data_IF_878174521540
#
_entry.id   IF_878174521540
#
_cell.length_a   1.000
_cell.length_b   1.000
_cell.length_c   1.000
_cell.angle_alpha   90.00
_cell.angle_beta   90.00
_cell.angle_gamma   90.00
#
_symmetry.space_group_name_H-M   'P 1'
#
loop_
_entity.id
_entity.type
_entity.pdbx_description
1 polymer ?
#
# COMPACT_ATOMS: atom_id res chain seq x y z
N UNK A 1 -29.54 15.38 13.06
CA UNK A 1 -28.66 14.73 12.02
C UNK A 1 -28.17 15.14 11.41
N UNK A 2 -26.80 14.83 11.53
CA UNK A 2 -25.74 14.95 11.11
C UNK A 2 -25.39 14.63 9.03
N UNK A 3 -25.41 15.87 8.40
CA UNK A 3 -25.42 15.45 7.31
C UNK A 3 -24.23 14.77 6.69
N UNK A 4 -24.28 13.99 5.19
CA UNK A 4 -23.19 13.52 4.66
C UNK A 4 -21.89 14.07 4.27
N UNK A 5 -20.42 13.89 4.67
CA UNK A 5 -19.27 14.94 4.02
C UNK A 5 -18.84 14.23 3.27
N UNK A 6 -18.29 15.00 2.36
CA UNK A 6 -16.97 14.36 1.46
C UNK A 6 -15.34 14.31 2.29
N UNK A 7 -14.65 13.20 2.05
CA UNK A 7 -13.69 13.31 2.15
C UNK A 7 -12.87 14.28 2.30
N UNK A 8 -12.64 15.37 1.22
CA UNK A 8 -11.55 16.51 1.70
C UNK A 8 -12.18 16.88 2.97
N UNK A 9 -13.77 16.85 3.34
CA UNK A 9 -14.46 18.08 4.12
C UNK A 9 -13.91 17.18 5.53
N UNK A 10 -13.41 15.88 6.12
CA UNK A 10 -13.18 15.32 6.89
C UNK A 10 -11.94 15.28 7.17
N UNK A 11 -10.66 15.83 6.08
CA UNK A 11 -9.97 16.12 6.22
C UNK A 11 -9.66 17.91 7.34
N UNK A 12 -10.84 18.28 7.27
CA UNK A 12 -10.55 19.85 7.60
C UNK A 12 -11.32 19.48 9.17
N UNK A 13 -11.88 18.20 9.61
CA UNK A 13 -12.84 18.15 10.83
C UNK A 13 -11.65 18.52 12.34
N UNK A 14 -12.39 18.74 13.32
CA UNK A 14 -11.80 18.00 14.15
C UNK A 14 -11.55 16.54 14.64
N UNK A 15 -10.49 15.98 15.30
CA UNK A 15 -10.53 14.70 16.50
C UNK A 15 -11.85 14.16 16.68
N UNK A 16 -12.66 13.48 17.19
CA UNK A 16 -14.00 13.81 17.47
C UNK A 16 -14.68 13.97 16.86
N UNK A 17 -15.18 14.81 15.75
CA UNK A 17 -16.45 14.71 14.90
C UNK A 17 -17.01 13.47 14.60
N UNK A 18 -17.90 13.54 14.29
CA UNK A 18 -19.28 12.68 13.80
C UNK A 18 -18.85 12.58 12.19
N UNK A 19 -18.04 11.78 11.40
CA UNK A 19 -18.30 11.76 10.11
C UNK A 19 -19.32 10.40 9.33
N UNK A 20 -20.11 10.95 8.56
CA UNK A 20 -21.11 10.26 7.81
C UNK A 20 -20.37 10.25 5.91
N UNK A 21 -19.87 9.22 6.01
CA UNK A 21 -19.60 8.95 4.24
C UNK A 21 -20.70 8.14 3.96
N UNK A 22 -20.77 9.00 2.29
CA UNK A 22 -22.77 8.32 2.04
C UNK A 22 -22.12 7.69 0.54
N UNK A 23 -22.43 6.55 0.08
CA UNK A 23 -22.28 6.26 -1.57
C UNK A 23 -20.64 6.39 -1.77
N UNK A 24 -19.89 5.96 -0.59
CA UNK A 24 -18.24 5.81 -0.80
C UNK A 24 -17.62 4.19 -1.51
N UNK A 25 -16.45 4.51 -2.17
CA UNK A 25 -16.32 3.10 -2.66
C UNK A 25 -15.15 2.59 -2.25
N UNK A 26 -15.13 1.10 -1.44
CA UNK A 26 -13.77 0.20 -0.82
C UNK A 26 -12.97 0.24 -2.38
N UNK A 27 -11.65 0.48 -2.06
CA UNK A 27 -10.70 0.97 -2.82
C UNK A 27 -9.48 0.14 -2.49
N UNK A 28 -9.17 -0.22 -1.15
CA UNK A 28 -8.44 -0.91 -0.71
C UNK A 28 -8.70 -1.66 1.02
N UNK A 29 -8.60 -2.82 1.33
CA UNK A 29 -8.65 -4.20 2.04
C UNK A 29 -7.82 -4.59 3.06
N UNK A 30 -7.56 -4.11 4.39
CA UNK A 30 -6.58 -4.78 5.25
C UNK A 30 -6.93 -5.28 6.34
N UNK A 31 -6.10 -6.23 7.02
CA UNK A 31 -6.71 -6.90 8.07
C UNK A 31 -7.52 -6.18 9.31
N UNK A 32 -7.91 -5.09 9.57
CA UNK A 32 -7.39 -4.17 10.25
C UNK A 32 -8.53 -2.96 9.94
N UNK A 33 -9.09 -2.78 9.01
CA UNK A 33 -10.01 -1.83 8.73
C UNK A 33 -9.44 -1.98 6.81
N UNK A 34 -10.05 -0.63 6.42
CA UNK A 34 -10.13 -0.59 4.74
C UNK A 34 -10.22 0.98 4.49
N UNK A 35 -10.02 0.96 2.99
CA UNK A 35 -9.81 2.48 2.37
C UNK A 35 -11.35 2.68 1.52
N UNK A 36 -11.37 3.69 1.71
CA UNK A 36 -12.91 4.21 0.74
C UNK A 36 -12.43 5.64 -0.02
N UNK A 37 -12.81 5.89 -0.93
CA UNK A 37 -13.22 6.93 -2.16
C UNK A 37 -14.35 7.54 -2.35
N UNK A 38 -14.02 8.37 -2.80
CA UNK A 38 -15.31 9.57 -2.88
C UNK A 38 -15.47 10.03 -4.25
N UNK A 39 -14.22 9.63 -5.03
CA UNK A 39 -14.04 10.37 -6.24
C UNK A 39 -13.25 11.14 -6.55
N UNK A 40 -12.28 11.79 -5.41
CA UNK A 40 -11.56 13.04 -4.97
C UNK A 40 -10.49 12.35 -4.04
N UNK A 41 -10.96 11.85 -3.17
CA UNK A 41 -9.67 11.58 -1.72
C UNK A 41 -10.16 10.08 -0.99
N UNK A 42 -9.16 9.93 -0.48
CA UNK A 42 -9.06 8.56 0.12
C UNK A 42 -8.83 8.40 1.45
N UNK A 43 -9.67 7.76 2.57
CA UNK A 43 -9.40 7.47 3.29
C UNK A 43 -9.64 6.35 4.58
N UNK A 44 -8.47 6.32 5.48
CA UNK A 44 -9.04 4.67 6.19
C UNK A 44 -9.89 4.94 7.02
N UNK A 45 -10.99 3.80 7.37
CA UNK A 45 -11.69 3.29 7.87
C UNK A 45 -11.43 2.20 9.06
N UNK A 46 -10.93 2.14 10.11
CA UNK A 46 -10.79 1.14 11.02
C UNK A 46 -11.72 0.56 11.45
N UNK A 47 -12.59 -0.64 10.48
CA UNK A 47 -13.21 -1.02 11.03
C UNK A 47 -13.06 -3.04 9.96
N UNK A 48 -13.50 -4.21 11.14
CA UNK A 48 -13.57 -5.38 10.64
C UNK A 48 -14.82 -6.04 9.94
N UNK A 49 -14.74 -5.30 8.40
CA UNK A 49 -15.63 -5.75 8.10
C UNK A 49 -15.83 -6.56 6.89
N UNK A 50 -16.38 -7.81 6.51
CA UNK A 50 -15.76 -8.54 5.17
C UNK A 50 -16.21 -7.90 3.94
N UNK A 51 -15.45 -6.97 3.70
CA UNK A 51 -15.66 -5.85 2.42
C UNK A 51 -15.02 -6.56 1.11
N UNK A 52 -15.30 -5.83 -0.28
CA UNK A 52 -13.95 -6.39 -1.46
C UNK A 52 -14.14 -5.06 -1.48
N UNK A 53 -13.16 -5.30 -2.72
CA UNK A 53 -12.78 -3.78 -3.17
C UNK A 53 -13.80 -4.07 -4.54
N UNK A 54 -14.39 -2.75 -4.81
CA UNK A 54 -15.82 -2.67 -5.46
C UNK A 54 -16.92 -2.31 -4.71
N UNK A 55 -16.80 -2.56 -3.38
CA UNK A 55 -18.46 -2.53 -2.58
C UNK A 55 -18.45 -1.08 -2.38
N UNK A 56 -20.20 -0.35 -2.65
CA UNK A 56 -20.39 0.70 -2.20
C UNK A 56 -20.64 0.67 -0.66
N UNK A 57 -20.02 1.27 -0.54
CA UNK A 57 -20.78 1.19 1.15
C UNK A 57 -20.67 2.61 1.99
N UNK A 58 -22.35 2.95 3.20
CA UNK A 58 -22.58 3.94 3.66
C UNK A 58 -21.65 3.78 4.97
N UNK A 59 -20.76 4.65 5.52
CA UNK A 59 -20.22 4.66 6.90
C UNK A 59 -20.32 5.79 8.29
N UNK A 60 -20.59 5.50 9.10
CA UNK A 60 -20.86 6.38 9.97
C UNK A 60 -19.80 5.97 10.95
N UNK A 61 -19.37 7.15 11.70
CA UNK A 61 -17.68 7.05 12.55
C UNK A 61 -17.51 8.00 13.17
N UNK A 62 -16.63 8.26 13.72
CA UNK A 62 -15.67 9.74 14.35
C UNK A 62 -14.24 9.80 13.62
N UNK A 63 -14.06 10.89 13.26
CA UNK A 63 -13.03 11.17 12.85
C UNK A 63 -11.65 11.22 13.76
N UNK A 64 -10.28 11.05 13.21
CA UNK A 64 -9.35 10.83 14.46
C UNK A 64 -8.36 10.75 13.33
N UNK A 65 -7.22 10.14 14.06
CA UNK A 65 -5.55 10.16 13.61
C UNK A 65 -4.98 8.95 13.64
N UNK A 66 -4.66 8.18 13.07
CA UNK A 66 -3.93 6.80 12.94
C UNK A 66 -2.41 6.66 11.89
N UNK A 67 -1.34 6.60 12.30
CA UNK A 67 -0.23 6.77 11.72
C UNK A 67 -0.14 8.50 11.42
N UNK A 68 -0.10 9.47 11.86
CA UNK A 68 -0.07 10.70 12.02
C UNK A 68 -1.28 10.76 10.41
N UNK A 69 -1.79 10.02 9.88
CA UNK A 69 -3.27 10.64 8.91
C UNK A 69 -4.28 10.30 9.99
N UNK A 70 -5.18 11.11 9.09
CA UNK A 70 -6.32 11.56 9.47
C UNK A 70 -6.99 10.35 8.82
N UNK A 71 -8.08 9.37 9.82
CA UNK A 71 -9.03 8.38 9.29
C UNK A 71 -10.20 8.69 10.25
N UNK A 72 -11.08 7.70 10.00
CA UNK A 72 -12.24 7.07 10.69
C UNK A 72 -11.67 6.02 11.49
N UNK A 73 -11.32 6.57 12.93
CA UNK A 73 -10.82 5.27 13.99
C UNK A 73 -11.84 5.37 14.70
N UNK A 74 -13.06 4.94 14.66
CA UNK A 74 -14.27 4.97 15.44
C UNK A 74 -15.27 4.81 14.72
N UNK A 75 -15.98 3.00 14.35
CA UNK A 75 -16.61 3.24 12.87
C UNK A 75 -18.04 2.60 13.74
N UNK A 76 -19.30 3.48 13.98
CA UNK A 76 -20.31 3.01 14.94
C UNK A 76 -21.12 2.09 13.37
N UNK A 77 -20.86 2.27 11.87
CA UNK A 77 -22.01 1.47 11.31
C UNK A 77 -20.95 1.29 9.85
N UNK A 78 -21.28 0.15 9.03
CA UNK A 78 -20.78 0.27 8.00
C UNK A 78 -21.83 -0.42 6.63
N UNK A 79 -22.71 -0.11 6.47
CA UNK A 79 -23.56 -0.57 5.08
C UNK A 79 -23.14 -0.74 3.84
N UNK A 80 -23.60 -2.11 3.82
CA UNK A 80 -23.09 -1.94 1.76
C UNK A 80 -24.00 -1.58 1.55
N UNK A 81 -24.61 -1.00 0.10
CA UNK A 81 -25.14 -0.18 -1.03
C UNK A 81 -24.95 -0.86 -1.67
N UNK A 82 -25.96 -1.69 -2.64
CA UNK A 82 -26.21 -2.32 -3.83
C UNK A 82 -25.38 -1.66 -4.92
N UNK A 83 -24.60 -2.02 -5.61
CA UNK A 83 -23.92 -1.33 -6.67
C UNK A 83 -22.45 -1.80 -7.05
N UNK A 84 -22.40 -1.90 -8.23
CA UNK A 84 -20.62 -2.50 -8.58
C UNK A 84 -20.47 -0.90 -8.88
N UNK A 85 -19.23 -0.18 -7.50
CA UNK A 85 -18.48 0.73 -7.89
C UNK A 85 -17.63 0.53 -8.10
N UNK A 86 -16.69 0.59 -9.58
CA UNK A 86 -15.93 0.78 -9.96
C UNK A 86 -14.66 1.59 -9.72
N UNK A 87 -13.67 0.95 -8.97
CA UNK A 87 -12.70 1.64 -7.80
C UNK A 87 -12.42 2.90 -9.15
N UNK A 88 -12.35 3.82 -8.52
CA UNK A 88 -11.33 5.06 -9.49
C UNK A 88 -10.23 5.22 -8.57
N UNK A 89 -9.11 5.02 -8.74
CA UNK A 89 -7.65 4.88 -8.14
C UNK A 89 -7.35 6.33 -8.75
N UNK A 90 -6.75 7.20 -7.90
CA UNK A 90 -6.08 8.38 -8.23
C UNK A 90 -4.88 7.63 -8.91
N UNK A 91 -4.31 8.88 -9.59
CA UNK A 91 -2.87 9.31 -10.39
C UNK A 91 -1.43 8.24 -9.36
N UNK A 92 -1.39 7.27 -9.77
CA UNK A 92 -0.23 6.17 -9.16
C UNK A 92 1.27 7.55 -8.80
N UNK A 93 1.57 7.74 -7.57
CA UNK A 93 2.68 8.53 -7.77
C UNK A 93 4.16 7.45 -7.00
N UNK A 94 5.28 6.96 -7.88
CA UNK A 94 6.26 6.04 -7.84
C UNK A 94 6.81 7.19 -6.74
N UNK A 95 7.16 6.11 -5.63
CA UNK A 95 7.57 6.63 -4.25
C UNK A 95 8.99 6.19 -4.24
N UNK A 96 9.63 5.09 -5.15
CA UNK A 96 10.62 4.35 -4.68
C UNK A 96 12.10 5.09 -4.49
N UNK A 97 12.30 6.22 -5.76
CA UNK A 97 13.08 7.23 -5.68
C UNK A 97 13.43 8.16 -4.69
N UNK A 98 12.11 8.27 -4.03
CA UNK A 98 11.96 9.05 -2.74
C UNK A 98 11.87 8.78 -1.51
N UNK A 99 11.84 7.23 -1.59
CA UNK A 99 11.30 6.60 -0.36
C UNK A 99 11.70 7.36 1.21
N UNK A 100 13.08 7.43 1.30
CA UNK A 100 13.61 8.05 2.48
C UNK A 100 13.10 9.88 2.82
N UNK A 101 12.56 10.42 2.21
CA UNK A 101 12.35 11.47 2.44
C UNK A 101 10.58 11.50 2.28
N UNK A 102 9.82 10.77 1.61
CA UNK A 102 8.29 10.72 1.74
C UNK A 102 7.85 10.90 2.77
N UNK A 103 6.68 11.70 3.01
CA UNK A 103 6.27 12.35 4.10
C UNK A 103 4.99 12.16 3.95
N UNK A 104 3.77 11.36 3.77
CA UNK A 104 2.55 12.16 3.33
C UNK A 104 1.86 12.56 4.17
N UNK A 105 0.63 13.64 4.11
CA UNK A 105 -0.08 14.10 4.98
C UNK A 105 -1.54 13.78 5.43
N UNK A 106 -1.46 12.94 4.33
CA UNK A 106 -3.09 11.93 3.69
C UNK A 106 -2.90 11.07 2.88
N UNK A 107 -3.72 9.98 2.83
CA UNK A 107 -3.58 9.03 1.74
C UNK A 107 -2.83 9.25 0.44
N UNK A 108 -2.01 8.68 -0.07
CA UNK A 108 -1.86 8.90 -1.37
C UNK A 108 -1.61 7.79 -2.35
N UNK A 109 -2.01 7.57 -3.22
CA UNK A 109 -1.69 6.27 -4.09
C UNK A 109 -0.47 6.04 -4.97
N UNK A 110 0.46 5.04 -4.25
CA UNK A 110 0.85 5.01 -4.47
C UNK A 110 2.01 3.72 -4.90
N UNK A 111 3.13 3.07 -5.66
CA UNK A 111 3.59 2.43 -5.51
C UNK A 111 4.90 2.13 -5.52
N UNK A 112 5.73 0.82 -5.25
CA UNK A 112 6.94 0.90 -4.76
C UNK A 112 7.82 -0.19 -5.41
N UNK A 113 8.87 -0.22 -5.61
CA UNK A 113 9.54 -1.84 -6.29
C UNK A 113 10.82 -1.64 -5.44
N UNK A 114 11.17 -2.93 -5.08
CA UNK A 114 12.47 -3.40 -4.61
C UNK A 114 12.09 -4.69 -3.94
N UNK A 115 12.63 -5.34 -2.42
CA UNK A 115 13.21 -6.58 -2.35
C UNK A 115 12.36 -6.54 -1.16
N UNK A 116 11.06 -7.92 -1.44
CA UNK A 116 10.52 -8.18 -0.06
C UNK A 116 10.91 -9.10 0.95
N UNK A 117 11.20 -8.79 1.71
CA UNK A 117 11.42 -9.46 3.31
C UNK A 117 10.20 -9.55 4.07
N UNK A 118 9.79 -10.73 4.23
CA UNK A 118 8.42 -10.57 5.32
C UNK A 118 7.16 -9.66 4.53
N UNK A 119 7.48 -8.54 5.00
CA UNK A 119 6.51 -7.51 5.02
C UNK A 119 7.15 -6.27 4.33
N UNK A 120 8.36 -6.29 5.08
CA UNK A 120 9.14 -4.85 4.09
C UNK A 120 9.76 -5.17 2.88
N UNK A 121 9.19 -4.25 2.66
CA UNK A 121 9.81 -3.87 0.99
C UNK A 121 11.37 -2.75 1.01
N UNK A 122 12.25 -3.41 0.46
CA UNK A 122 13.56 -2.62 0.96
C UNK A 122 13.96 -2.26 -0.62
N UNK A 123 14.41 -0.52 -0.70
CA UNK A 123 15.19 -0.69 -1.73
C UNK A 123 16.50 -0.08 -1.57
N UNK A 124 17.06 -0.51 -2.60
CA UNK A 124 18.26 -0.65 -3.26
C UNK A 124 18.84 0.82 -2.86
N UNK A 125 19.46 1.73 -1.52
CA UNK A 125 20.58 2.34 -1.29
C UNK A 125 19.48 3.56 -0.71
N UNK A 126 18.27 3.10 0.02
CA UNK A 126 17.23 3.73 0.82
C UNK A 126 18.00 3.33 2.39
N UNK A 127 17.41 4.07 2.80
CA UNK A 127 17.37 3.99 4.71
C UNK A 127 16.50 3.21 5.26
N UNK A 128 14.81 3.51 4.41
CA UNK A 128 14.04 3.40 5.28
C UNK A 128 13.63 2.30 4.17
N UNK A 129 12.20 1.13 4.50
CA UNK A 129 11.70 0.55 4.03
C UNK A 129 10.19 0.49 4.13
N UNK A 130 9.49 0.41 2.74
CA UNK A 130 8.21 0.39 2.26
C UNK A 130 7.34 -1.03 3.45
N UNK A 131 6.36 -0.83 4.66
CA UNK A 131 6.00 -1.69 5.04
C UNK A 131 4.35 -2.28 4.59
N UNK A 132 4.52 -3.59 4.13
CA UNK A 132 2.88 -3.31 4.11
C UNK A 132 2.39 -3.96 5.29
N UNK A 133 1.19 -2.59 5.46
CA UNK A 133 0.40 -2.95 6.80
C UNK A 133 -0.58 -3.91 6.66
N UNK A 134 -0.93 -4.93 7.82
CA UNK A 134 -1.99 -5.48 7.86
C UNK A 134 -2.69 -6.24 6.62
N UNK A 135 -1.34 -6.90 5.82
CA UNK A 135 -1.96 -7.77 4.92
C UNK A 135 -3.18 -8.50 4.75
N UNK A 136 -4.12 -8.37 3.87
CA UNK A 136 -5.12 -9.36 4.03
C UNK A 136 -4.83 -11.06 3.57
N UNK A 137 -5.52 -11.84 3.64
CA UNK A 137 -5.12 -12.84 3.48
C UNK A 137 -5.20 -13.14 1.98
N UNK A 138 -5.40 -12.35 0.98
CA UNK A 138 -5.40 -12.59 -0.80
C UNK A 138 -3.85 -12.15 -0.85
N UNK A 139 -2.82 -11.82 -0.09
CA UNK A 139 -1.18 -12.05 -0.51
C UNK A 139 -0.86 -13.00 -0.01
N UNK A 140 0.25 -13.22 -0.39
CA UNK A 140 0.97 -14.91 -0.22
C UNK A 140 2.44 -14.08 -0.31
N UNK A 141 2.71 -13.65 0.68
CA UNK A 141 4.05 -12.83 1.10
C UNK A 141 4.57 -13.79 1.24
N UNK A 142 4.75 -14.92 1.63
CA UNK A 142 5.30 -15.90 2.27
C UNK A 142 5.69 -16.43 0.81
N UNK A 143 5.50 -16.74 -0.11
CA UNK A 143 5.51 -17.34 -1.93
C UNK A 143 6.72 -16.27 -2.05
N UNK A 144 6.57 -14.96 -2.13
CA UNK A 144 6.95 -13.62 -2.43
C UNK A 144 8.72 -13.20 -1.64
N UNK A 145 8.58 -13.70 -0.41
CA UNK A 145 9.79 -13.33 -0.18
C UNK A 145 11.11 -13.88 -0.37
N UNK A 146 12.06 -12.81 -0.82
CA UNK A 146 13.36 -12.65 -1.49
C UNK A 146 13.10 -12.20 -2.70
N UNK A 147 11.77 -12.64 -3.38
CA UNK A 147 11.67 -12.02 -4.59
C UNK A 147 12.19 -10.08 -4.72
N UNK A 148 12.26 -9.60 -5.94
CA UNK A 148 11.65 -8.01 -6.28
C UNK A 148 10.58 -8.04 -6.36
N UNK A 149 9.66 -7.20 -6.05
CA UNK A 149 8.36 -6.41 -6.55
C UNK A 149 7.76 -5.12 -6.72
N UNK A 150 6.68 -5.31 -7.25
CA UNK A 150 5.87 -3.69 -7.03
C UNK A 150 4.99 -3.60 -6.36
N UNK A 151 4.65 -3.17 -5.38
CA UNK A 151 3.57 -3.20 -4.54
C UNK A 151 2.87 -1.47 -5.10
N UNK A 152 1.45 -1.70 -5.05
CA UNK A 152 0.57 -0.44 -5.07
C UNK A 152 -0.39 -0.61 -4.14
N UNK A 153 -0.29 0.69 -3.47
CA UNK A 153 -1.62 0.76 -2.89
C UNK A 153 -1.68 2.19 -2.23
N UNK A 154 -2.32 2.23 -0.86
CA UNK A 154 -2.44 3.70 -0.21
C UNK A 154 -1.09 3.66 0.83
N UNK A 155 -0.43 5.10 0.37
CA UNK A 155 0.04 5.41 2.04
C UNK A 155 -0.20 5.53 3.03
N UNK A 156 -0.34 5.10 4.02
CA UNK A 156 -0.90 5.14 5.56
C UNK A 156 0.03 5.33 6.55
N UNK A 157 1.04 7.01 6.89
CA UNK A 157 1.76 7.17 7.34
C UNK A 157 3.42 6.84 7.07
N UNK A 158 4.45 7.43 7.61
CA UNK A 158 5.42 7.48 7.17
C UNK A 158 6.05 7.90 9.14
N UNK A 159 7.41 6.82 9.40
CA UNK A 159 8.56 7.07 10.24
C UNK A 159 9.52 7.62 9.99
N UNK A 160 10.77 7.76 10.86
CA UNK A 160 12.27 7.89 10.46
C UNK A 160 12.53 6.22 9.67
N UNK A 161 11.86 5.32 9.97
CA UNK A 161 12.25 3.79 9.32
C UNK A 161 11.33 3.54 8.05
N UNK A 162 10.04 3.66 8.61
CA UNK A 162 9.33 2.90 7.49
C UNK A 162 8.31 3.67 6.85
N UNK A 163 7.56 3.60 5.76
CA UNK A 163 6.18 3.74 4.87
C UNK A 163 5.69 2.89 5.19
N UNK A 164 4.19 2.85 5.62
CA UNK A 164 2.99 2.03 5.68
C UNK A 164 2.22 2.11 4.53
N UNK A 165 1.91 1.06 3.61
CA UNK A 165 1.20 1.06 2.45
C UNK A 165 0.36 0.16 2.80
N UNK A 166 -1.19 0.55 2.88
CA UNK A 166 -1.76 -0.72 2.82
C UNK A 166 -2.57 -0.91 1.06
N UNK A 167 -1.85 -2.02 0.86
CA UNK A 167 -1.89 -2.69 -0.67
C UNK A 167 -3.11 -3.08 -1.09
N UNK A 168 -3.32 -2.85 -2.59
CA UNK A 168 -4.03 -3.28 -3.73
C UNK A 168 -3.50 -4.19 -4.27
N UNK A 169 -2.36 -4.15 -4.88
CA UNK A 169 -1.83 -4.87 -5.75
C UNK A 169 -0.57 -5.60 -5.30
N UNK A 170 0.03 -6.30 -5.54
CA UNK A 170 1.66 -6.66 -5.75
C UNK A 170 1.49 -7.39 -7.15
N UNK A 171 2.89 -7.10 -7.74
CA UNK A 171 3.22 -7.44 -9.09
C UNK A 171 4.71 -8.08 -8.83
N UNK A 172 4.70 -9.22 -8.83
CA UNK A 172 6.43 -10.32 -8.49
C UNK A 172 7.13 -9.94 -9.92
N UNK A 173 8.28 -9.41 -9.68
CA UNK A 173 9.41 -9.37 -10.84
C UNK A 173 10.17 -10.68 -10.60
N UNK A 174 10.57 -11.54 -9.71
CA UNK A 174 10.63 -12.52 -9.85
C UNK A 174 11.93 -12.32 -8.87
N UNK A 175 12.87 -13.19 -8.58
CA UNK A 175 13.98 -13.43 -8.05
C UNK A 175 15.56 -12.42 -8.29
N UNK A 176 16.31 -11.95 -7.67
CA UNK A 176 17.67 -11.40 -8.52
C UNK A 176 18.71 -12.70 -8.45
N UNK A 177 18.52 -13.35 -9.63
CA UNK A 177 19.46 -14.32 -9.94
C UNK A 177 20.73 -13.74 -9.89
N UNK A 178 21.44 -13.68 -9.17
CA UNK A 178 22.83 -13.70 -8.91
C UNK A 178 23.39 -14.57 -9.73
N UNK A 179 23.64 -13.71 -11.35
CA UNK A 179 24.71 -15.20 -12.27
C UNK A 179 26.06 -15.00 -11.60
N UNK A 180 26.16 -16.18 -10.94
CA UNK A 180 28.10 -16.30 -10.74
C UNK A 180 28.77 -16.98 -12.02
N UNK A 181 28.81 -16.28 -12.50
CA UNK A 181 30.04 -16.54 -14.03
C UNK A 181 30.84 -17.40 -13.20
N UNK A 182 30.56 -18.64 -12.65
CA UNK A 182 31.74 -19.23 -12.71
C UNK A 182 32.90 -19.15 -14.09
N UNK A 183 33.23 -18.55 -14.55
CA UNK A 183 34.67 -18.36 -15.38
C UNK A 183 35.43 -19.52 -14.81
N UNK A 184 35.00 -20.79 -15.37
CA UNK A 184 35.65 -21.72 -15.49
C UNK A 184 37.14 -21.38 -16.63
N UNK A 185 37.86 -20.56 -16.86
CA UNK A 185 39.31 -20.02 -17.07
C UNK A 185 40.21 -21.46 -17.62
N UNK A 186 39.30 -22.22 -18.05
CA UNK A 186 39.96 -23.84 -18.60
C UNK A 186 40.75 -23.44 -20.42
N UNK A 187 40.68 -22.13 -20.73
CA UNK A 187 41.19 -22.07 -22.19
C UNK A 187 42.65 -21.38 -21.73
N UNK A 188 42.86 -21.30 -20.53
CA UNK A 188 44.53 -20.82 -20.77
C UNK A 188 45.46 -22.14 -20.57
N UNK A 189 44.75 -23.53 -20.67
CA UNK A 189 45.62 -24.69 -20.80
C UNK A 189 45.72 -24.43 -22.30
N UNK A 190 44.95 -24.37 -23.08
CA UNK A 190 44.51 -24.61 -25.02
C UNK A 190 46.00 -23.54 -25.38
N UNK A 191 46.48 -22.44 -25.01
CA UNK A 191 47.30 -21.61 -25.31
C UNK A 191 48.74 -22.34 -25.33
N UNK A 192 48.88 -22.98 -24.36
CA UNK A 192 50.49 -23.29 -24.18
C UNK A 192 51.00 -24.68 -25.30
N UNK A 193 50.42 -25.14 -26.11
CA UNK A 193 50.20 -26.23 -27.40
C UNK A 193 50.40 -25.51 -28.54
N UNK A 194 50.64 -24.18 -28.50
CA UNK A 194 50.68 -23.69 -30.17
C UNK A 194 52.08 -23.23 -30.37
N UNK A 195 52.71 -22.78 -29.61
CA UNK A 195 54.59 -22.05 -29.53
C UNK A 195 55.65 -23.57 -29.57
N UNK A 196 55.79 -24.89 -30.01
CA UNK A 196 56.23 -26.05 -30.46
C UNK A 196 56.71 -26.01 -31.88
#
# INVERSE_FOLDING_TARGET
DVPPVTIPEVYNMKDEDVVILDHVAVVAVSANGFVVNDGNESIYVASKEDLVIGDGVHVKGSKGTLNDIPAITVCDLVEKKGGNYAPAYPLIKDITPSLDTYAPAKMEYVELTGSLDGVNVAVEGAVRVGTILDPSAEFDLAALNGHNVTVKGFSFGATVSVVNIIVTEIVDLGVNEIIYFTDNFDWVSDLAIAAG
#
